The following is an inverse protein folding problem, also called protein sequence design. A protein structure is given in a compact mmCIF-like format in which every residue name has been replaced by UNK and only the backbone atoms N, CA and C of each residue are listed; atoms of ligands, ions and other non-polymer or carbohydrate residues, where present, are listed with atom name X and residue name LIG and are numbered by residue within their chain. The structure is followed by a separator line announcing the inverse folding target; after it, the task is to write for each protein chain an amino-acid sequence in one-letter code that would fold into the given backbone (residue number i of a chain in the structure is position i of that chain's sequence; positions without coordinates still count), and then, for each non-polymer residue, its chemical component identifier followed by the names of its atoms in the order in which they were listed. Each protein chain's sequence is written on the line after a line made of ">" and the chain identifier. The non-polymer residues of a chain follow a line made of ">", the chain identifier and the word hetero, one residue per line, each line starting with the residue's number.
data_IF_841487064707
#
_entry.id   IF_841487064707
#
_cell.length_a   1.000
_cell.length_b   1.000
_cell.length_c   1.000
_cell.angle_alpha   90.00
_cell.angle_beta   90.00
_cell.angle_gamma   90.00
#
_symmetry.space_group_name_H-M   'P 1'
#
loop_
_entity.id
_entity.type
_entity.pdbx_description
1 polymer ?
#
# COMPACT_ATOMS: atom_id res chain seq x y z
N UNK A 1 15.97 -6.38 2.41
CA UNK A 1 14.26 -5.90 3.03
C UNK A 1 13.32 -6.55 1.83
N UNK A 2 12.32 -7.18 2.06
CA UNK A 2 11.36 -7.42 0.79
C UNK A 2 10.41 -6.32 0.24
N UNK A 3 9.82 -5.67 -0.81
CA UNK A 3 8.77 -4.82 -1.07
C UNK A 3 7.22 -4.98 -0.85
N UNK A 4 6.31 -4.55 -0.19
CA UNK A 4 4.99 -5.04 0.05
C UNK A 4 4.08 -4.05 -0.55
N UNK A 5 3.12 -3.98 -0.99
CA UNK A 5 2.54 -3.13 -1.26
C UNK A 5 1.06 -2.61 -0.48
N UNK A 6 0.88 -1.44 -0.54
CA UNK A 6 0.26 -0.43 0.07
C UNK A 6 -1.24 -0.84 0.03
N UNK A 7 -2.48 -1.12 -0.85
CA UNK A 7 -3.19 -1.14 -1.44
C UNK A 7 -4.42 -0.97 -0.88
N UNK A 8 -4.75 0.16 -1.65
CA UNK A 8 -6.10 0.68 -1.13
C UNK A 8 -7.25 -0.06 -1.36
N UNK A 9 -8.39 -0.53 -0.48
CA UNK A 9 -9.64 -1.27 -0.71
C UNK A 9 -11.32 0.12 -0.60
N UNK A 10 -11.47 0.34 -2.11
CA UNK A 10 -12.40 1.39 -1.93
C UNK A 10 -13.87 0.45 -1.25
N UNK A 11 -14.94 1.23 -0.90
CA UNK A 11 -16.36 0.62 -0.81
C UNK A 11 -16.72 0.44 -2.10
N UNK A 12 -16.92 -0.81 -2.47
CA UNK A 12 -17.39 -1.30 -3.45
C UNK A 12 -16.35 -1.17 -4.46
N UNK A 13 -16.72 -1.36 -6.04
CA UNK A 13 -16.23 -0.62 -6.79
C UNK A 13 -15.42 0.63 -7.19
N UNK A 14 -16.19 1.57 -6.69
CA UNK A 14 -15.18 3.26 -6.96
C UNK A 14 -15.74 4.05 -5.37
N UNK A 15 -16.33 3.69 -4.20
CA UNK A 15 -16.69 4.33 -3.22
C UNK A 15 -15.17 4.11 -2.60
N UNK A 16 -15.23 5.30 -0.99
CA UNK A 16 -14.55 5.57 -1.09
C UNK A 16 -13.76 4.70 -0.06
N UNK A 17 -12.16 5.02 0.50
CA UNK A 17 -11.10 4.12 0.48
C UNK A 17 -12.02 3.73 1.66
N UNK A 18 -12.36 2.42 1.94
CA UNK A 18 -12.67 1.83 3.36
C UNK A 18 -11.53 1.09 4.37
N UNK A 19 -10.23 1.31 3.98
CA UNK A 19 -9.01 0.49 4.39
C UNK A 19 -8.01 0.56 3.29
N UNK A 20 -6.65 0.17 3.71
CA UNK A 20 -5.10 -0.59 3.30
C UNK A 20 -5.24 -2.19 3.68
N UNK A 21 -4.84 -2.54 2.91
CA UNK A 21 -4.21 -4.01 3.10
C UNK A 21 -2.30 -4.14 2.83
N UNK A 22 -2.01 -4.80 3.51
CA UNK A 22 -0.95 -4.73 3.14
C UNK A 22 -0.28 -6.57 2.66
N UNK A 23 0.45 -6.24 1.16
CA UNK A 23 0.61 -7.47 0.16
C UNK A 23 1.73 -7.92 -0.41
N UNK A 24 2.11 -9.07 -0.44
CA UNK A 24 3.45 -9.48 -1.21
C UNK A 24 2.62 -9.12 -2.66
N UNK A 25 4.06 -9.24 -4.12
CA UNK A 25 3.47 -9.24 -5.01
C UNK A 25 2.58 -10.51 -5.60
N UNK A 26 2.80 -11.61 -4.96
CA UNK A 26 2.01 -12.71 -5.30
C UNK A 26 0.43 -12.62 -4.74
N UNK A 27 0.44 -11.21 -4.23
CA UNK A 27 -1.38 -11.12 -3.85
C UNK A 27 -0.87 -11.72 -2.47
N UNK A 28 -0.29 -12.50 -1.63
CA UNK A 28 -0.32 -13.01 -0.07
C UNK A 28 -0.21 -12.00 0.59
N UNK A 29 -1.63 -11.78 1.52
CA UNK A 29 -2.10 -10.90 2.33
C UNK A 29 -1.45 -11.27 3.79
N UNK A 30 -0.58 -9.92 4.38
CA UNK A 30 0.64 -9.68 5.22
C UNK A 30 -0.42 -9.03 6.86
N UNK A 31 -1.43 -8.42 6.21
CA UNK A 31 -2.40 -8.15 7.46
C UNK A 31 -3.55 -8.60 7.25
N UNK A 32 -4.18 -9.21 8.72
CA UNK A 32 -5.64 -9.77 8.75
C UNK A 32 -6.33 -9.30 8.91
N UNK A 33 -6.89 -8.13 9.17
CA UNK A 33 -7.74 -7.12 9.10
C UNK A 33 -7.43 -5.82 8.04
N UNK A 34 -8.44 -4.77 7.33
CA UNK A 34 -8.17 -3.74 7.27
C UNK A 34 -7.38 -2.72 7.93
N UNK A 35 -6.67 -2.23 7.33
CA UNK A 35 -5.96 -0.97 8.01
C UNK A 35 -6.55 -0.05 7.96
N UNK A 36 -6.70 0.96 8.83
CA UNK A 36 -7.70 2.23 8.86
C UNK A 36 -7.32 3.21 7.88
N UNK A 37 -5.89 3.48 7.68
CA UNK A 37 -5.40 4.19 7.54
C UNK A 37 -4.10 3.96 6.22
N UNK A 38 -3.63 5.02 5.40
CA UNK A 38 -2.57 4.55 4.57
C UNK A 38 -0.99 4.66 5.66
N UNK A 39 -1.09 5.67 6.25
CA UNK A 39 0.22 6.03 7.20
C UNK A 39 0.41 4.46 8.44
N UNK A 40 -0.69 4.03 8.87
CA UNK A 40 -0.87 3.04 9.68
C UNK A 40 -0.30 1.43 8.83
N UNK A 41 -0.79 1.70 7.67
CA UNK A 41 -0.12 0.68 6.70
C UNK A 41 1.44 0.79 6.88
N UNK A 42 1.74 1.89 6.29
CA UNK A 42 3.21 2.31 6.06
C UNK A 42 3.62 1.28 7.51
N UNK A 43 3.44 2.15 8.51
CA UNK A 43 4.07 2.01 9.71
C UNK A 43 4.15 0.34 10.46
N UNK A 44 3.39 -0.10 9.97
CA UNK A 44 3.54 -1.66 10.41
C UNK A 44 4.27 -2.37 9.23
N UNK A 45 3.96 -1.91 8.31
CA UNK A 45 4.97 -2.52 7.04
C UNK A 45 6.39 -2.38 7.72
N UNK A 46 6.86 -1.53 7.88
CA UNK A 46 8.07 -1.29 8.27
C UNK A 46 8.62 -1.61 9.45
N UNK A 47 7.42 -1.59 10.61
CA UNK A 47 7.82 -2.50 11.95
C UNK A 47 8.17 -3.61 11.59
N UNK A 48 8.01 -4.58 10.61
CA UNK A 48 7.66 -5.89 10.49
C UNK A 48 9.32 -5.64 9.74
N UNK A 49 10.23 -5.00 9.24
CA UNK A 49 11.24 -4.83 8.11
C UNK A 49 10.82 -5.10 7.01
N UNK A 50 9.81 -4.87 6.58
CA UNK A 50 9.27 -4.46 4.72
C UNK A 50 9.63 -2.97 4.33
N UNK A 51 9.94 -3.03 3.03
CA UNK A 51 10.07 -1.79 2.24
C UNK A 51 8.64 -1.36 1.92
N UNK A 52 7.80 -0.80 2.16
CA UNK A 52 6.49 -0.22 1.65
C UNK A 52 5.90 0.67 0.27
N UNK A 53 5.58 0.12 -0.62
CA UNK A 53 4.97 0.60 -2.01
C UNK A 53 3.59 1.61 -1.94
N UNK A 54 3.50 2.33 -2.19
CA UNK A 54 2.40 3.27 -2.16
C UNK A 54 1.57 3.02 -3.23
N UNK A 55 0.24 2.86 -3.12
CA UNK A 55 -0.07 2.96 -4.25
C UNK A 55 -0.44 4.61 -5.04
N UNK A 56 0.06 4.74 -6.44
CA UNK A 56 -0.20 6.18 -7.24
C UNK A 56 -2.01 6.17 -7.17
N UNK A 57 -2.66 5.08 -7.70
CA UNK A 57 -3.80 5.05 -8.35
C UNK A 57 -4.99 4.58 -7.67
N UNK A 58 -6.09 4.25 -8.15
CA UNK A 58 -7.07 3.95 -7.02
C UNK A 58 -7.17 2.42 -6.94
N UNK A 59 -7.03 2.30 -8.28
CA UNK A 59 -7.52 0.14 -8.55
C UNK A 59 -5.98 -0.05 -9.11
N UNK A 60 -4.42 -0.24 -8.25
CA UNK A 60 -3.40 -0.32 -8.80
C UNK A 60 -3.39 -2.11 -9.26
N UNK A 61 -2.16 -2.11 -9.88
CA UNK A 61 -1.95 -3.54 -10.53
C UNK A 61 -0.12 -3.45 -10.71
N UNK A 62 0.09 -4.64 -9.31
CA UNK A 62 1.39 -4.80 -8.76
C UNK A 62 2.60 -5.13 -10.08
N UNK A 63 2.04 -5.68 -11.42
CA UNK A 63 2.73 -4.94 -12.60
C UNK A 63 3.26 -4.18 -13.18
N UNK A 64 2.82 -3.19 -12.61
CA UNK A 64 2.94 -1.52 -13.89
C UNK A 64 3.34 -0.68 -12.34
N UNK A 65 5.03 -0.60 -12.63
CA UNK A 65 5.34 0.12 -11.46
C UNK A 65 5.30 1.55 -11.49
N UNK A 66 4.75 2.35 -12.49
CA UNK A 66 4.10 3.84 -12.28
C UNK A 66 2.82 3.47 -11.10
N UNK A 67 2.39 2.57 -10.81
CA UNK A 67 1.10 2.43 -9.65
C UNK A 67 1.93 2.45 -8.90
N UNK A 68 2.80 2.99 -8.17
CA UNK A 68 4.00 2.21 -7.33
C UNK A 68 4.97 3.08 -7.04
N UNK A 69 4.73 3.45 -5.46
CA UNK A 69 6.31 4.43 -5.23
C UNK A 69 6.63 4.04 -3.99
N UNK A 70 7.87 4.34 -3.44
CA UNK A 70 8.89 3.80 -2.19
C UNK A 70 7.19 4.57 -1.13
N UNK A 71 7.21 4.25 -0.46
CA UNK A 71 6.84 5.60 1.58
C UNK A 71 7.71 6.34 1.63
N UNK A 72 8.98 6.33 1.59
CA UNK A 72 10.10 6.87 1.96
C UNK A 72 10.32 7.98 1.40
N UNK A 73 9.67 8.08 -0.59
CA UNK A 73 9.88 9.38 -0.92
C UNK A 73 9.74 10.40 0.02
N UNK A 74 10.48 11.28 0.20
CA UNK A 74 10.53 12.62 0.85
C UNK A 74 9.39 13.05 -0.10
N UNK A 75 8.59 14.14 0.40
CA UNK A 75 8.05 15.16 -0.51
C UNK A 75 8.91 15.86 -0.87
N UNK A 76 8.63 15.75 -2.94
CA UNK A 76 9.83 16.62 -2.83
C UNK A 76 9.33 18.03 -2.88
N UNK A 77 9.73 18.69 -2.26
CA UNK A 77 9.26 20.64 -2.08
C UNK A 77 9.60 20.92 -3.72
N UNK A 78 8.77 21.49 -4.32
CA UNK A 78 8.62 22.09 -5.46
C UNK A 78 8.55 24.00 -4.74
#
# INVERSE_FOLDING_TARGET
>A
MLHVYIEPVPKGQWGPIDGYRIETQDGTRLSGELLRSERLAVSQAKLHGYVPLLATVRIPDKAVAEHWTPADKAPVTV
#
